data_IF_024131273470
#
_entry.id   IF_024131273470
#
_cell.length_a   1.000
_cell.length_b   1.000
_cell.length_c   1.000
_cell.angle_alpha   90.00
_cell.angle_beta   90.00
_cell.angle_gamma   90.00
#
_symmetry.space_group_name_H-M   'P 1'
#
loop_
_entity.id
_entity.type
_entity.pdbx_description
1 polymer ?
#
# COMPACT_ATOMS: atom_id res chain seq x y z
N UNK A 1 10.98 46.42 1.49
CA UNK A 1 10.36 47.59 0.82
C UNK A 1 8.61 47.43 1.26
N UNK A 2 8.25 48.82 1.85
CA UNK A 2 6.75 48.66 2.61
C UNK A 2 6.17 47.48 3.40
N UNK A 3 5.49 47.98 4.18
CA UNK A 3 5.53 49.10 5.25
C UNK A 3 4.74 48.49 7.35
N UNK A 4 5.35 48.90 8.22
CA UNK A 4 5.00 48.72 8.98
C UNK A 4 4.11 49.39 9.54
N UNK A 5 2.61 49.37 9.68
CA UNK A 5 2.55 49.76 11.34
C UNK A 5 0.92 49.41 11.86
N UNK A 6 0.68 49.60 13.35
CA UNK A 6 -0.14 48.71 14.18
C UNK A 6 -1.30 49.96 15.09
N UNK A 7 -2.10 49.76 15.37
CA UNK A 7 -3.17 50.08 16.48
C UNK A 7 -3.65 49.11 17.20
N UNK A 8 -3.70 49.47 18.92
CA UNK A 8 -3.60 48.70 19.41
C UNK A 8 -5.34 49.58 20.98
N UNK A 9 -5.57 49.01 21.27
CA UNK A 9 -6.53 48.21 21.91
C UNK A 9 -8.02 48.93 23.03
N UNK A 10 -9.09 48.52 23.19
CA UNK A 10 -9.48 48.98 24.23
C UNK A 10 -10.54 47.73 25.00
N UNK A 11 -10.43 47.75 26.26
CA UNK A 11 -10.62 47.49 27.56
C UNK A 11 -12.31 46.82 27.60
N UNK A 12 -12.52 46.12 28.24
CA UNK A 12 -14.02 45.64 28.74
C UNK A 12 -13.73 45.02 30.30
N UNK A 13 -14.91 45.49 30.84
CA UNK A 13 -14.48 45.25 32.43
C UNK A 13 -15.41 43.95 32.81
N UNK A 14 -14.58 43.62 34.07
CA UNK A 14 -15.47 42.52 34.66
C UNK A 14 -16.83 42.94 35.49
N UNK A 15 -17.67 42.32 35.42
CA UNK A 15 -18.80 42.48 36.21
C UNK A 15 -19.22 40.78 36.59
N UNK A 16 -19.00 40.81 37.80
CA UNK A 16 -19.43 39.92 39.04
C UNK A 16 -21.38 40.07 39.28
N UNK A 17 -21.86 39.07 39.20
CA UNK A 17 -23.50 39.41 39.50
C UNK A 17 -23.31 37.99 39.86
N UNK A 18 -22.89 37.55 41.23
CA UNK A 18 -23.24 37.07 42.73
C UNK A 18 -25.56 37.03 42.66
N UNK A 19 -25.71 35.78 42.67
CA UNK A 19 -27.19 35.68 42.67
C UNK A 19 -27.20 34.04 43.47
N UNK A 20 -27.47 34.17 44.86
CA UNK A 20 -27.96 32.80 45.56
C UNK A 20 -29.07 32.53 45.14
N UNK A 21 -29.64 31.04 45.50
CA UNK A 21 -30.77 30.42 45.34
C UNK A 21 -30.81 29.44 45.90
N UNK A 22 -31.04 29.42 47.43
CA UNK A 22 -31.97 27.89 48.10
C UNK A 22 -32.10 26.09 47.34
N UNK A 23 -31.49 25.47 48.25
CA UNK A 23 -31.88 24.26 48.51
C UNK A 23 -33.29 24.18 48.23
N UNK A 24 -33.52 22.80 47.34
CA UNK A 24 -34.58 22.33 47.89
C UNK A 24 -34.43 20.53 47.08
N UNK A 25 -34.42 19.46 47.74
CA UNK A 25 -34.20 18.24 47.33
C UNK A 25 -35.49 17.84 46.63
N UNK A 26 -35.31 17.75 45.00
CA UNK A 26 -36.67 16.64 44.91
C UNK A 26 -35.71 15.35 44.51
N UNK A 27 -36.26 14.49 44.78
CA UNK A 27 -35.43 12.58 44.46
C UNK A 27 -36.49 12.77 43.08
N UNK A 28 -35.73 12.55 41.80
CA UNK A 28 -36.07 12.28 40.99
C UNK A 28 -36.19 10.65 40.62
N UNK A 29 -37.06 10.12 39.88
CA UNK A 29 -37.16 8.73 39.44
C UNK A 29 -35.90 8.32 38.50
N UNK A 30 -35.29 6.78 38.68
CA UNK A 30 -34.28 6.57 37.99
C UNK A 30 -34.73 7.14 36.15
N UNK A 31 -33.74 7.65 35.48
CA UNK A 31 -33.78 7.41 33.87
C UNK A 31 -33.97 6.22 33.79
N UNK A 32 -35.10 6.56 32.71
CA UNK A 32 -35.07 5.70 31.40
C UNK A 32 -34.11 5.75 30.64
N UNK A 33 -33.63 4.23 29.90
CA UNK A 33 -32.43 4.29 28.88
C UNK A 33 -33.05 4.79 27.41
N UNK A 34 -32.66 6.26 27.19
CA UNK A 34 -33.59 6.42 25.91
C UNK A 34 -32.49 8.33 25.57
N UNK A 35 -31.92 8.22 24.90
CA UNK A 35 -31.35 9.24 24.14
C UNK A 35 -31.00 10.67 24.33
N UNK A 36 -29.64 11.22 23.62
CA UNK A 36 -29.05 12.27 23.76
C UNK A 36 -28.44 12.41 24.72
N UNK A 37 -26.97 12.20 25.39
CA UNK A 37 -25.87 12.46 25.57
C UNK A 37 -24.96 11.76 24.42
N UNK A 38 -24.25 13.07 24.47
CA UNK A 38 -22.94 12.74 23.20
C UNK A 38 -22.18 11.95 23.80
N UNK A 39 -21.83 10.29 23.66
CA UNK A 39 -21.14 9.40 24.20
C UNK A 39 -19.76 9.49 23.41
N UNK A 40 -19.75 10.83 22.09
CA UNK A 40 -18.38 10.72 21.87
C UNK A 40 -17.85 12.19 22.52
N UNK A 41 -16.74 12.41 22.25
CA UNK A 41 -15.59 13.38 23.39
C UNK A 41 -15.45 14.29 21.80
N UNK A 42 -15.18 15.32 21.95
CA UNK A 42 -15.20 16.39 20.67
C UNK A 42 -14.23 15.92 19.71
N UNK A 43 -13.13 15.37 19.91
CA UNK A 43 -12.44 15.06 18.99
C UNK A 43 -12.89 13.44 18.13
N UNK A 44 -14.09 13.34 17.97
CA UNK A 44 -14.53 12.56 16.97
C UNK A 44 -14.00 12.76 15.47
N UNK A 45 -14.04 11.29 15.49
CA UNK A 45 -13.34 11.15 13.69
C UNK A 45 -14.74 9.81 12.98
N UNK A 46 -14.51 10.30 12.25
CA UNK A 46 -15.70 8.71 11.11
C UNK A 46 -14.31 8.15 10.40
N UNK A 47 -14.58 6.68 10.12
CA UNK A 47 -13.47 5.85 9.56
C UNK A 47 -14.44 5.20 8.56
N UNK A 48 -14.25 5.76 7.49
CA UNK A 48 -15.28 4.84 6.40
C UNK A 48 -14.91 3.30 6.01
N UNK A 49 -15.56 2.25 5.99
CA UNK A 49 -15.49 1.04 6.30
C UNK A 49 -14.70 0.49 4.64
N UNK A 50 -15.28 1.44 3.69
CA UNK A 50 -15.02 1.29 2.28
C UNK A 50 -13.64 1.25 1.69
N UNK A 51 -12.74 2.42 3.03
CA UNK A 51 -11.17 2.13 2.57
C UNK A 51 -10.69 1.88 3.60
N UNK A 52 -11.22 1.23 4.01
CA UNK A 52 -10.33 0.99 5.93
C UNK A 52 -10.80 -0.87 6.58
N UNK A 53 -11.58 -1.57 5.27
CA UNK A 53 -12.12 -2.95 6.03
C UNK A 53 -11.60 -3.78 4.75
N UNK A 54 -11.95 -4.88 5.45
CA UNK A 54 -11.44 -6.60 5.20
C UNK A 54 -12.56 -7.61 5.27
N UNK A 55 -13.14 -7.97 4.49
CA UNK A 55 -14.16 -9.05 5.14
C UNK A 55 -13.66 -10.49 5.14
N UNK A 56 -14.19 -11.48 5.97
CA UNK A 56 -14.04 -12.55 5.89
C UNK A 56 -15.21 -13.46 6.03
N UNK A 57 -15.34 -14.62 5.08
CA UNK A 57 -16.70 -15.42 5.22
C UNK A 57 -17.96 -14.44 4.58
N UNK A 58 -17.86 -13.70 3.12
CA UNK A 58 -18.72 -13.16 2.42
C UNK A 58 -19.23 -11.63 2.57
N UNK A 59 -20.08 -11.20 2.19
CA UNK A 59 -20.54 -9.71 1.77
C UNK A 59 -20.03 -9.00 0.97
N UNK A 60 -20.64 -7.51 0.92
CA UNK A 60 -19.96 -7.07 -0.59
C UNK A 60 -19.33 -5.68 0.09
N UNK A 61 -18.15 -5.37 0.37
CA UNK A 61 -17.63 -4.17 0.61
C UNK A 61 -17.50 -2.94 -0.91
N UNK A 62 -18.11 -2.23 -0.72
CA UNK A 62 -17.82 -1.15 -1.77
C UNK A 62 -17.71 -0.18 -0.76
N UNK A 63 -17.78 1.95 -1.77
CA UNK A 63 -17.52 3.15 -1.60
C UNK A 63 -18.23 3.29 -0.14
N UNK A 64 -19.65 2.89 -0.05
CA UNK A 64 -20.81 3.25 0.55
C UNK A 64 -20.57 2.58 1.87
N UNK A 65 -20.12 1.29 1.83
CA UNK A 65 -19.82 0.67 3.04
C UNK A 65 -19.80 -1.27 2.61
N UNK A 66 -20.18 -2.14 3.90
CA UNK A 66 -20.50 -3.62 3.56
C UNK A 66 -21.70 -3.46 3.40
N UNK A 67 -22.15 -4.55 2.39
CA UNK A 67 -23.41 -4.76 1.96
C UNK A 67 -23.57 -6.26 1.80
N UNK A 68 -24.85 -6.81 0.99
CA UNK A 68 -24.86 -7.78 1.03
C UNK A 68 -24.48 -8.87 2.46
N UNK A 69 -25.07 -8.22 3.70
CA UNK A 69 -24.43 -8.65 4.75
C UNK A 69 -25.70 -9.46 4.95
N UNK A 70 -25.92 -10.92 5.38
CA UNK A 70 -26.86 -12.06 5.41
C UNK A 70 -25.80 -13.02 5.94
N UNK A 71 -24.45 -13.48 6.59
CA UNK A 71 -24.01 -14.33 7.12
C UNK A 71 -23.26 -14.34 8.33
N UNK A 72 -23.82 -15.21 9.40
CA UNK A 72 -23.46 -14.14 10.82
C UNK A 72 -21.87 -14.97 10.77
N UNK A 73 -21.12 -15.65 9.71
CA UNK A 73 -19.77 -15.77 9.65
C UNK A 73 -19.10 -14.87 9.08
N UNK A 74 -19.47 -13.88 8.52
CA UNK A 74 -19.14 -12.73 7.66
C UNK A 74 -18.50 -11.58 8.74
N UNK A 75 -17.42 -11.60 8.60
CA UNK A 75 -16.60 -10.73 9.69
C UNK A 75 -15.83 -9.70 8.85
N UNK A 76 -16.64 -8.48 9.79
CA UNK A 76 -15.70 -7.03 8.69
C UNK A 76 -14.41 -6.23 9.84
N UNK A 77 -13.38 -6.73 9.37
CA UNK A 77 -12.44 -5.85 10.18
C UNK A 77 -11.73 -4.65 9.49
N UNK A 78 -12.16 -3.40 10.38
CA UNK A 78 -11.30 -2.36 9.73
C UNK A 78 -10.49 -1.40 10.54
N UNK A 79 -9.50 -0.91 10.07
CA UNK A 79 -7.76 -0.81 10.44
C UNK A 79 -7.62 0.64 10.66
N UNK A 80 -7.44 1.00 11.93
CA UNK A 80 -6.78 2.75 11.95
C UNK A 80 -5.39 2.82 13.01
N UNK A 81 -4.77 3.46 13.11
CA UNK A 81 -3.46 3.31 13.58
C UNK A 81 -3.56 4.48 14.74
N UNK A 82 -3.37 4.55 15.98
CA UNK A 82 -2.92 5.54 16.92
C UNK A 82 -1.75 5.62 17.32
N UNK A 83 -1.53 6.69 17.78
CA UNK A 83 0.47 7.38 17.89
C UNK A 83 -0.21 7.12 19.47
N UNK A 84 -0.47 7.10 20.19
CA UNK A 84 -0.86 7.18 21.80
C UNK A 84 -1.49 6.23 22.61
N UNK A 85 -1.41 5.38 23.49
CA UNK A 85 -2.39 4.73 24.23
C UNK A 85 -3.63 5.80 25.04
N UNK A 86 -4.75 5.10 25.76
CA UNK A 86 -5.90 5.53 25.97
C UNK A 86 -7.06 4.87 25.80
N UNK A 87 -7.97 5.41 26.34
CA UNK A 87 -9.49 5.20 26.08
C UNK A 87 -10.15 5.27 24.67
N UNK A 88 -10.63 4.37 24.18
CA UNK A 88 -11.27 4.54 22.99
C UNK A 88 -12.39 4.14 22.70
N UNK A 89 -13.40 5.17 22.37
CA UNK A 89 -14.94 4.92 22.19
C UNK A 89 -15.51 4.42 21.39
N UNK A 90 -16.39 3.80 20.75
CA UNK A 90 -16.52 3.01 19.15
C UNK A 90 -18.03 3.28 19.06
N UNK A 91 -18.37 3.87 17.83
CA UNK A 91 -20.06 3.47 17.72
C UNK A 91 -19.97 3.01 16.15
N UNK A 92 -20.87 2.42 15.61
CA UNK A 92 -20.87 1.75 14.72
C UNK A 92 -22.30 2.98 13.63
N UNK A 93 -21.63 3.38 12.51
CA UNK A 93 -22.58 3.83 11.70
C UNK A 93 -23.20 3.28 10.71
N UNK A 94 -24.28 2.68 10.78
CA UNK A 94 -25.25 1.44 10.53
C UNK A 94 -26.87 1.59 9.63
N UNK A 95 -27.33 1.60 8.92
CA UNK A 95 -28.43 1.32 8.50
C UNK A 95 -29.04 -0.30 8.67
N UNK A 96 -29.75 -0.38 9.89
CA UNK A 96 -30.34 -1.81 9.89
C UNK A 96 -31.45 -2.51 8.47
N UNK A 97 -32.08 -1.38 7.92
CA UNK A 97 -32.90 -1.64 7.27
C UNK A 97 -34.26 -1.66 7.29
N UNK A 98 -34.29 -2.75 8.35
CA UNK A 98 -35.61 -3.20 9.22
C UNK A 98 -35.31 -3.90 10.63
N UNK A 99 -36.23 -4.53 11.16
CA UNK A 99 -35.76 -5.27 12.58
C UNK A 99 -34.78 -4.82 13.16
N UNK A 100 -34.66 -6.00 14.62
CA UNK A 100 -33.26 -5.52 15.27
C UNK A 100 -32.44 -7.00 15.20
N UNK A 101 -31.22 -6.40 15.01
CA UNK A 101 -29.91 -6.66 14.85
C UNK A 101 -29.00 -7.02 15.80
N UNK A 102 -28.72 -7.94 16.23
CA UNK A 102 -27.51 -8.18 17.50
C UNK A 102 -26.02 -8.60 16.65
N UNK A 103 -24.93 -7.36 16.92
CA UNK A 103 -23.82 -7.40 16.46
C UNK A 103 -23.11 -7.42 17.22
N UNK A 104 -21.64 -8.50 17.07
CA UNK A 104 -20.52 -8.43 18.38
C UNK A 104 -19.06 -7.58 17.47
N UNK A 105 -18.84 -6.60 18.24
CA UNK A 105 -17.61 -6.03 17.69
C UNK A 105 -16.77 -6.06 18.98
N UNK A 106 -15.63 -6.29 18.52
CA UNK A 106 -14.40 -7.14 18.94
C UNK A 106 -13.38 -6.22 18.76
N UNK A 107 -12.52 -5.71 19.72
CA UNK A 107 -10.74 -5.10 19.92
C UNK A 107 -9.90 -5.89 20.48
N UNK A 108 -9.18 -6.57 19.59
CA UNK A 108 -8.20 -7.71 19.86
C UNK A 108 -9.03 -8.94 20.49
N UNK A 109 -9.19 -8.90 21.99
CA UNK A 109 -9.58 -10.75 22.51
C UNK A 109 -10.70 -9.90 23.67
N UNK A 110 -11.19 -9.13 23.08
CA UNK A 110 -12.45 -8.18 23.55
C UNK A 110 -13.52 -7.93 22.98
N UNK A 111 -14.62 -8.43 23.48
CA UNK A 111 -15.78 -8.09 22.86
C UNK A 111 -16.86 -7.73 23.41
N UNK A 112 -18.00 -6.82 22.60
CA UNK A 112 -19.12 -6.60 23.13
C UNK A 112 -20.40 -6.22 22.28
N UNK A 113 -21.48 -6.92 22.80
CA UNK A 113 -22.53 -6.75 21.80
C UNK A 113 -23.06 -5.90 21.87
N UNK A 114 -23.74 -4.91 20.32
CA UNK A 114 -24.33 -3.72 20.21
C UNK A 114 -25.92 -4.55 19.68
N UNK A 115 -26.87 -3.74 20.04
CA UNK A 115 -28.04 -4.47 19.53
C UNK A 115 -28.51 -3.09 18.36
N UNK A 116 -29.03 -3.52 17.04
CA UNK A 116 -29.20 -2.21 16.52
C UNK A 116 -30.63 -2.47 15.67
N UNK A 117 -31.39 -1.17 15.64
CA UNK A 117 -32.86 -1.47 15.29
C UNK A 117 -33.38 0.10 14.35
N UNK A 118 -34.26 -0.10 13.71
CA UNK A 118 -34.90 1.06 12.93
C UNK A 118 -34.69 0.93 11.49
N UNK A 119 -34.81 1.24 10.39
CA UNK A 119 -34.77 1.74 8.85
C UNK A 119 -34.18 2.93 8.52
N UNK A 120 -33.23 3.86 9.73
CA UNK A 120 -32.51 4.79 9.12
C UNK A 120 -30.85 4.49 9.50
N UNK A 121 -30.46 5.16 8.28
CA UNK A 121 -29.14 5.23 9.23
C UNK A 121 -28.72 5.94 10.25
N UNK A 122 -28.15 5.56 11.16
CA UNK A 122 -27.44 6.39 12.06
C UNK A 122 -26.22 5.95 13.19
N UNK A 123 -26.12 6.08 14.58
CA UNK A 123 -24.81 6.40 15.27
C UNK A 123 -25.25 5.39 16.21
N UNK A 124 -24.97 4.01 16.26
CA UNK A 124 -24.99 2.98 17.17
C UNK A 124 -23.47 2.64 18.25
N UNK A 125 -23.20 3.49 19.27
CA UNK A 125 -22.72 3.32 20.17
C UNK A 125 -22.15 2.14 20.81
N UNK A 126 -21.35 1.03 20.56
CA UNK A 126 -20.69 0.25 20.95
C UNK A 126 -20.21 -0.34 22.45
N UNK A 127 -19.64 0.85 22.60
CA UNK A 127 -18.75 1.46 24.10
C UNK A 127 -17.22 1.84 24.12
N UNK A 128 -16.38 1.52 25.81
CA UNK A 128 -15.48 1.99 25.18
C UNK A 128 -14.45 0.70 25.74
N UNK A 129 -13.06 1.44 24.88
CA UNK A 129 -11.99 0.16 24.68
C UNK A 129 -10.64 0.81 25.43
N UNK A 130 -10.25 0.29 26.12
CA UNK A 130 -8.77 0.27 26.30
C UNK A 130 -8.08 0.18 25.48
N UNK A 131 -7.20 1.51 24.74
CA UNK A 131 -5.45 1.13 24.28
C UNK A 131 -4.89 1.18 25.50
N UNK A 132 -3.31 0.12 25.18
CA UNK A 132 -2.34 0.19 25.91
C UNK A 132 -1.59 0.26 25.50
N UNK A 133 -1.39 0.59 24.21
CA UNK A 133 0.35 0.58 23.36
C UNK A 133 -0.36 1.35 21.78
N UNK A 134 0.48 2.18 21.62
CA UNK A 134 0.56 2.48 19.89
C UNK A 134 0.74 1.93 19.14
N UNK A 135 -0.15 1.90 17.99
CA UNK A 135 -0.41 0.88 17.04
C UNK A 135 -1.88 0.84 16.17
N UNK A 136 -1.97 0.06 15.19
CA UNK A 136 -2.99 -0.27 14.44
C UNK A 136 -3.91 -1.48 15.19
N UNK A 137 -5.10 -0.59 15.32
CA UNK A 137 -6.16 -1.15 16.17
C UNK A 137 -6.97 -1.95 14.88
N UNK A 138 -7.18 -3.42 15.21
CA UNK A 138 -8.20 -4.22 14.14
C UNK A 138 -9.64 -3.87 15.31
N UNK A 139 -10.68 -3.33 14.45
CA UNK A 139 -11.76 -3.26 14.91
C UNK A 139 -13.10 -4.34 13.91
N UNK A 140 -13.33 -5.43 14.96
CA UNK A 140 -13.98 -6.48 14.09
C UNK A 140 -15.73 -6.51 14.43
N UNK A 141 -16.06 -6.00 13.36
CA UNK A 141 -17.79 -6.27 13.78
C UNK A 141 -18.48 -7.79 13.23
N UNK A 142 -19.00 -8.42 13.34
CA UNK A 142 -19.83 -9.52 13.26
C UNK A 142 -20.98 -10.06 13.70
N UNK A 143 -22.20 -10.15 12.89
CA UNK A 143 -23.25 -10.57 12.65
C UNK A 143 -23.82 -11.61 14.06
N UNK A 144 -24.53 -11.62 14.85
CA UNK A 144 -24.69 -12.48 16.11
C UNK A 144 -26.25 -12.90 15.46
N UNK A 145 -27.07 -12.05 15.67
CA UNK A 145 -28.57 -12.79 15.38
C UNK A 145 -29.09 -11.34 14.65
N UNK A 146 -30.30 -11.59 13.69
CA UNK A 146 -31.25 -10.55 12.98
C UNK A 146 -32.60 -10.87 12.82
N UNK A 147 -33.90 -9.99 13.15
CA UNK A 147 -35.28 -10.24 13.11
C UNK A 147 -35.43 -10.45 11.43
N UNK A 148 -34.70 -9.26 10.67
CA UNK A 148 -34.73 -9.32 9.18
C UNK A 148 -33.78 -10.05 8.53
N UNK A 149 -33.52 -9.85 7.19
CA UNK A 149 -33.38 -10.52 5.81
C UNK A 149 -31.60 -9.87 5.98
N UNK A 150 -31.03 -9.28 6.09
CA UNK A 150 -29.94 -8.72 6.36
C UNK A 150 -29.47 -7.92 7.76
N UNK A 151 -27.87 -7.87 8.37
CA UNK A 151 -27.50 -7.27 9.29
C UNK A 151 -27.78 -5.79 8.79
N UNK A 152 -27.87 -5.47 8.05
CA UNK A 152 -28.00 -4.20 7.30
C UNK A 152 -26.65 -3.65 6.50
N UNK A 153 -26.40 -1.90 6.44
CA UNK A 153 -25.93 -1.71 5.39
C UNK A 153 -24.88 -1.04 6.70
N UNK A 154 -23.46 -1.74 6.58
CA UNK A 154 -22.36 -0.92 7.74
C UNK A 154 -21.14 -0.13 6.57
N UNK A 155 -21.50 1.32 7.24
CA UNK A 155 -20.93 2.37 6.71
C UNK A 155 -19.61 2.84 6.98
N UNK A 156 -19.06 3.12 8.42
CA UNK A 156 -18.18 3.60 8.93
C UNK A 156 -18.39 2.99 10.47
N UNK A 157 -17.16 2.89 10.84
CA UNK A 157 -16.73 3.76 12.33
C UNK A 157 -16.50 4.44 12.98
N UNK A 158 -16.89 5.13 13.87
CA UNK A 158 -16.92 6.46 14.51
C UNK A 158 -16.47 6.35 15.91
N UNK A 159 -15.05 7.29 16.08
CA UNK A 159 -14.00 6.16 17.06
C UNK A 159 -14.22 8.41 17.72
N UNK A 160 -13.70 8.41 19.09
CA UNK A 160 -13.16 9.39 19.97
C UNK A 160 -12.29 8.45 21.33
N UNK A 161 -12.18 9.38 22.22
CA UNK A 161 -11.69 9.39 23.35
C UNK A 161 -9.98 9.49 23.48
N UNK A 162 -9.37 9.54 24.60
CA UNK A 162 -7.75 9.79 24.56
C UNK A 162 -6.84 8.99 23.74
N UNK A 163 -7.16 8.11 22.97
CA UNK A 163 -6.46 7.47 21.78
C UNK A 163 -6.31 7.78 20.33
N UNK A 164 -7.43 8.96 20.25
CA UNK A 164 -7.70 9.52 19.38
C UNK A 164 -7.03 10.81 18.91
N UNK A 165 -6.07 10.81 17.98
CA UNK A 165 -5.18 12.27 18.31
C UNK A 165 -5.57 12.82 16.57
N UNK A 166 -4.89 14.00 16.47
CA UNK A 166 -4.88 14.81 15.01
C UNK A 166 -3.92 13.60 14.15
N UNK A 167 -2.63 12.99 14.74
CA UNK A 167 -1.84 11.80 14.00
C UNK A 167 -2.89 10.59 13.63
N UNK A 168 -3.89 10.23 13.56
CA UNK A 168 -4.77 9.25 13.45
C UNK A 168 -4.77 9.09 11.98
N UNK A 169 -3.85 7.93 11.73
CA UNK A 169 -3.85 7.09 10.11
C UNK A 169 -4.90 6.24 10.22
N UNK A 170 -5.79 6.86 8.81
CA UNK A 170 -6.68 5.76 8.18
C UNK A 170 -6.85 6.57 6.72
N UNK A 171 -7.57 5.52 5.71
CA UNK A 171 -8.15 6.25 4.96
C UNK A 171 -9.10 7.48 4.61
N UNK A 172 -9.01 8.34 4.41
CA UNK A 172 -9.93 9.45 5.08
C UNK A 172 -11.04 9.76 3.60
N UNK A 173 -10.91 9.07 2.70
CA UNK A 173 -12.22 9.44 1.83
C UNK A 173 -11.76 8.59 0.87
N UNK A 174 -12.81 8.69 -0.48
CA UNK A 174 -12.52 8.25 -1.64
C UNK A 174 -11.97 9.19 -2.81
N UNK A 175 -11.47 10.57 -2.92
CA UNK A 175 -11.30 11.18 -3.14
C UNK A 175 -10.23 11.11 -4.33
N UNK A 176 -9.86 10.61 -5.29
CA UNK A 176 -8.97 10.31 -6.36
C UNK A 176 -8.81 8.89 -6.19
N UNK A 177 -9.94 7.91 -5.92
CA UNK A 177 -10.00 6.47 -5.82
C UNK A 177 -9.22 5.84 -4.39
N UNK A 178 -9.39 6.71 -3.25
CA UNK A 178 -8.08 6.15 -2.99
C UNK A 178 -8.92 5.34 -1.46
N UNK A 179 -10.09 4.86 -1.63
CA UNK A 179 -10.52 4.03 -1.33
C UNK A 179 -9.76 2.43 -1.76
N UNK A 180 -9.26 2.44 -3.25
CA UNK A 180 -9.02 1.64 -3.56
C UNK A 180 -7.43 1.57 -3.85
N UNK A 181 -6.58 2.25 -3.61
CA UNK A 181 -4.88 2.87 -3.38
C UNK A 181 -5.07 2.20 -2.15
N UNK A 182 -5.55 3.00 -1.06
CA UNK A 182 -5.85 2.62 0.30
C UNK A 182 -5.66 1.34 0.52
N UNK A 183 -6.44 0.78 -0.26
CA UNK A 183 -6.64 -0.65 0.29
C UNK A 183 -5.67 -1.50 -0.40
N UNK A 184 -5.08 -1.33 -1.54
CA UNK A 184 -3.71 -2.01 -2.03
C UNK A 184 -2.86 -1.44 -1.19
N UNK A 185 -2.78 -0.08 -0.11
CA UNK A 185 -1.42 0.05 0.61
C UNK A 185 0.06 0.34 0.20
N UNK A 186 0.40 0.76 1.06
CA UNK A 186 1.60 1.48 0.53
C UNK A 186 2.63 0.70 -0.24
N UNK A 187 2.89 0.94 -1.89
CA UNK A 187 4.13 0.55 -2.41
C UNK A 187 5.31 1.09 -1.64
N UNK A 188 6.85 0.22 -1.95
CA UNK A 188 7.50 0.87 -1.16
C UNK A 188 8.87 0.30 -2.03
N UNK A 189 9.92 1.30 -1.90
CA UNK A 189 11.52 1.39 -2.81
C UNK A 189 12.11 1.36 -2.44
N UNK A 190 13.38 0.92 -3.11
CA UNK A 190 15.01 0.56 -3.02
C UNK A 190 15.09 1.72 -4.57
N UNK A 191 16.03 2.89 -3.70
CA UNK A 191 16.54 3.85 -4.94
C UNK A 191 17.97 3.58 -5.05
N UNK A 192 19.08 3.00 -5.95
CA UNK A 192 19.92 2.65 -5.80
C UNK A 192 21.11 3.86 -6.10
N UNK A 193 22.13 4.02 -5.87
CA UNK A 193 22.88 5.05 -5.47
C UNK A 193 23.94 4.33 -6.55
N UNK A 194 23.57 5.43 -7.82
CA UNK A 194 24.22 5.39 -9.25
C UNK A 194 24.97 6.79 -9.56
N UNK A 195 25.09 7.68 -8.35
CA UNK A 195 25.29 9.12 -8.90
C UNK A 195 26.66 9.47 -9.49
N UNK A 196 27.91 8.99 -9.02
CA UNK A 196 29.57 8.43 -9.53
C UNK A 196 29.90 7.30 -10.66
N UNK A 197 28.63 6.84 -11.32
CA UNK A 197 28.41 5.96 -12.36
C UNK A 197 28.38 6.87 -13.52
N UNK A 198 28.70 6.35 -14.44
CA UNK A 198 28.39 6.94 -16.01
C UNK A 198 27.87 5.29 -16.59
N UNK A 199 27.33 5.09 -18.15
CA UNK A 199 27.45 4.69 -19.28
C UNK A 199 27.25 3.25 -18.43
N UNK A 200 26.05 2.69 -17.70
CA UNK A 200 25.57 1.70 -17.18
C UNK A 200 24.81 0.97 -18.07
N UNK A 201 25.44 0.06 -18.76
CA UNK A 201 24.76 -0.66 -19.78
C UNK A 201 24.00 -2.16 -19.06
N UNK A 202 24.68 -2.28 -18.01
CA UNK A 202 23.94 -3.72 -17.88
C UNK A 202 23.46 -3.73 -15.86
N UNK A 203 22.23 -3.84 -15.30
CA UNK A 203 22.00 -4.08 -14.08
C UNK A 203 21.56 -5.38 -13.75
N UNK A 204 21.94 -5.66 -12.85
CA UNK A 204 22.33 -7.09 -11.85
C UNK A 204 21.48 -7.08 -10.72
N UNK A 205 20.39 -8.01 -10.34
CA UNK A 205 20.14 -8.06 -9.03
C UNK A 205 19.24 -9.47 -8.61
N UNK A 206 19.34 -9.97 -7.59
CA UNK A 206 18.90 -10.89 -6.59
C UNK A 206 18.01 -10.70 -5.88
N UNK A 207 16.55 -11.60 -6.15
CA UNK A 207 15.28 -11.27 -5.38
C UNK A 207 14.99 -13.00 -4.07
N UNK A 208 14.40 -13.00 -3.24
CA UNK A 208 14.36 -14.19 -2.63
C UNK A 208 12.87 -13.75 -1.71
N UNK A 209 11.93 -14.21 -2.54
CA UNK A 209 10.76 -14.20 -2.06
C UNK A 209 10.30 -15.26 -0.63
N UNK A 210 11.05 -14.76 0.65
CA UNK A 210 10.59 -15.49 1.99
C UNK A 210 9.18 -16.61 1.98
N UNK A 211 9.42 -17.77 2.68
CA UNK A 211 8.16 -18.60 2.67
C UNK A 211 7.16 -17.52 3.14
N UNK A 212 5.75 -18.02 2.55
CA UNK A 212 4.51 -17.20 3.29
C UNK A 212 4.75 -15.84 2.60
N UNK A 213 5.31 -14.96 2.20
CA UNK A 213 5.63 -13.50 1.64
C UNK A 213 5.35 -13.62 0.07
N UNK A 214 4.68 -14.60 -0.43
CA UNK A 214 4.83 -14.58 -1.93
C UNK A 214 2.87 -14.51 -2.26
N UNK A 215 2.19 -13.60 -1.59
CA UNK A 215 0.79 -13.03 -1.38
C UNK A 215 0.31 -12.81 -2.89
N UNK A 216 -0.76 -13.53 -3.19
CA UNK A 216 -1.38 -13.20 -4.39
C UNK A 216 -1.47 -11.71 -4.40
N UNK A 217 -1.18 -10.71 -5.51
CA UNK A 217 -1.35 -9.38 -5.81
C UNK A 217 -0.26 -8.66 -5.49
N UNK A 218 0.48 -9.54 -5.61
CA UNK A 218 2.18 -9.00 -5.31
C UNK A 218 3.01 -8.71 -6.40
N UNK A 219 3.34 -7.71 -6.74
CA UNK A 219 4.49 -7.72 -7.52
C UNK A 219 5.94 -6.84 -6.92
N UNK A 220 7.10 -8.14 -7.21
CA UNK A 220 8.34 -8.12 -6.15
C UNK A 220 9.45 -7.46 -7.79
N UNK A 221 8.95 -6.09 -7.60
CA UNK A 221 10.30 -5.47 -8.71
C UNK A 221 11.58 -5.78 -8.53
N UNK A 222 12.12 -6.26 -9.39
CA UNK A 222 13.33 -6.04 -9.14
C UNK A 222 14.43 -5.15 -9.91
N UNK A 223 14.44 -5.14 -11.06
CA UNK A 223 15.55 -4.11 -11.85
C UNK A 223 14.63 -3.11 -12.47
N UNK A 224 14.30 -1.83 -11.93
CA UNK A 224 13.36 -0.46 -12.33
C UNK A 224 14.54 0.38 -12.81
N UNK A 225 14.10 0.94 -13.83
CA UNK A 225 14.94 1.79 -14.65
C UNK A 225 13.85 3.21 -14.91
N UNK A 226 14.81 4.51 -15.34
CA UNK A 226 14.24 5.31 -15.61
C UNK A 226 13.56 4.76 -17.80
N UNK A 227 11.80 4.81 -17.61
CA UNK A 227 11.37 4.28 -18.82
C UNK A 227 10.70 2.59 -18.53
N UNK A 228 11.20 2.24 -17.43
CA UNK A 228 10.24 0.90 -17.25
C UNK A 228 10.96 -0.39 -16.40
N UNK A 229 10.28 -1.08 -16.15
CA UNK A 229 10.63 -1.83 -14.76
C UNK A 229 10.47 -3.75 -15.31
N UNK A 230 11.34 -4.29 -14.37
CA UNK A 230 11.47 -5.79 -14.55
C UNK A 230 11.78 -6.34 -13.68
N UNK A 231 10.61 -7.29 -13.34
CA UNK A 231 10.78 -8.31 -12.29
C UNK A 231 9.32 -9.41 -12.12
N UNK A 232 9.19 -10.11 -10.92
CA UNK A 232 7.85 -11.15 -11.01
C UNK A 232 6.83 -10.93 -10.12
N UNK A 233 5.66 -11.55 -10.38
CA UNK A 233 4.46 -11.71 -9.81
C UNK A 233 3.69 -12.90 -9.49
N UNK A 234 2.89 -12.58 -8.08
CA UNK A 234 2.05 -13.56 -7.58
C UNK A 234 0.55 -13.25 -8.23
N UNK A 235 0.03 -13.88 -9.37
CA UNK A 235 -1.08 -13.28 -10.05
C UNK A 235 -2.68 -13.80 -9.74
N UNK A 236 -2.35 -15.20 -9.37
CA UNK A 236 -3.49 -15.92 -9.15
C UNK A 236 -2.70 -16.93 -7.91
N UNK A 237 -3.80 -18.16 -7.44
CA UNK A 237 -3.31 -19.42 -6.86
C UNK A 237 -2.56 -20.27 -7.74
N UNK A 238 -2.79 -19.60 -8.89
CA UNK A 238 -2.29 -20.64 -10.20
C UNK A 238 -1.63 -20.70 -10.73
N UNK A 239 -1.46 -18.99 -11.43
CA UNK A 239 -0.27 -18.11 -11.84
C UNK A 239 0.32 -17.19 -11.37
N UNK A 240 1.78 -16.86 -12.09
CA UNK A 240 2.89 -16.49 -11.49
C UNK A 240 3.85 -15.67 -13.10
N UNK A 241 4.20 -14.67 -13.32
CA UNK A 241 4.38 -14.28 -14.20
C UNK A 241 6.18 -13.51 -13.95
N UNK A 242 6.84 -13.42 -15.18
CA UNK A 242 7.86 -12.65 -14.87
C UNK A 242 7.74 -11.45 -15.76
N UNK A 243 7.93 -10.30 -15.44
CA UNK A 243 7.46 -9.29 -16.35
C UNK A 243 8.19 -8.37 -16.24
N UNK A 244 8.22 -7.26 -17.55
CA UNK A 244 9.12 -6.38 -18.04
C UNK A 244 8.36 -5.37 -19.45
N UNK A 245 8.30 -4.25 -18.80
CA UNK A 245 7.83 -3.29 -19.51
C UNK A 245 8.41 -2.12 -19.67
N UNK A 246 8.49 -1.59 -20.81
CA UNK A 246 8.97 -0.02 -21.18
C UNK A 246 7.96 0.61 -21.62
N UNK A 247 8.07 1.92 -21.20
CA UNK A 247 7.01 2.82 -21.22
C UNK A 247 7.59 3.75 -22.63
N UNK A 248 6.36 4.16 -23.33
CA UNK A 248 6.46 5.06 -24.69
C UNK A 248 7.45 6.50 -24.05
N UNK A 249 7.71 6.83 -24.52
CA UNK A 249 7.94 8.53 -24.11
C UNK A 249 6.52 9.76 -24.82
N UNK A 250 5.55 8.70 -25.33
CA UNK A 250 4.58 9.36 -25.07
C UNK A 250 3.44 9.45 -24.20
N UNK A 251 3.35 10.45 -23.63
CA UNK A 251 2.46 10.67 -22.46
C UNK A 251 1.14 10.18 -22.87
N UNK A 252 0.14 8.79 -22.35
CA UNK A 252 -1.42 8.93 -22.32
C UNK A 252 -1.30 7.41 -21.44
N UNK A 253 -2.61 7.62 -21.16
CA UNK A 253 -2.75 6.21 -20.48
C UNK A 253 -3.47 5.01 -21.55
N UNK A 254 -3.90 5.77 -22.62
CA UNK A 254 -4.29 4.35 -23.71
C UNK A 254 -3.17 3.84 -24.94
N UNK A 255 -2.50 3.30 -24.83
CA UNK A 255 -1.80 2.55 -25.68
C UNK A 255 -2.34 2.75 -27.42
N UNK A 256 -3.29 2.37 -27.04
CA UNK A 256 -3.84 3.11 -28.84
C UNK A 256 -3.72 4.48 -29.43
N UNK A 257 -3.40 5.09 -28.66
CA UNK A 257 -3.50 6.74 -28.85
C UNK A 257 -1.45 7.03 -28.89
N UNK A 258 -0.93 6.03 -28.96
CA UNK A 258 0.35 6.21 -29.22
C UNK A 258 0.55 6.50 -30.83
N UNK A 259 1.11 7.24 -31.38
CA UNK A 259 1.64 7.65 -32.48
C UNK A 259 2.98 6.58 -33.40
N UNK A 260 2.90 5.78 -34.36
CA UNK A 260 3.84 4.80 -34.65
C UNK A 260 4.90 5.19 -34.32
N UNK A 261 5.71 6.67 -34.47
CA UNK A 261 7.00 6.80 -34.31
C UNK A 261 7.62 6.37 -32.41
N UNK A 262 6.29 6.54 -31.91
CA UNK A 262 6.48 6.55 -30.27
C UNK A 262 6.56 5.15 -29.98
N UNK A 263 6.07 4.28 -30.07
CA UNK A 263 5.38 2.89 -30.05
C UNK A 263 7.05 2.13 -29.67
N UNK A 264 7.05 1.46 -28.47
CA UNK A 264 7.91 0.64 -28.65
C UNK A 264 7.99 -0.50 -29.32
N UNK A 265 9.09 -0.80 -29.89
CA UNK A 265 9.22 -1.81 -30.93
C UNK A 265 9.99 -2.97 -30.43
N UNK A 266 9.12 -4.45 -30.43
CA UNK A 266 9.95 -5.24 -29.86
C UNK A 266 10.83 -6.12 -30.77
N UNK A 267 12.16 -6.31 -30.61
CA UNK A 267 13.08 -6.87 -31.49
C UNK A 267 13.26 -8.03 -31.30
N UNK A 268 13.08 -8.62 -30.00
CA UNK A 268 13.79 -9.85 -30.05
C UNK A 268 12.60 -10.53 -28.73
N UNK A 269 12.54 -11.87 -28.75
CA UNK A 269 11.84 -11.97 -27.51
C UNK A 269 11.75 -13.35 -27.02
N UNK A 270 11.73 -14.05 -25.64
CA UNK A 270 12.30 -15.78 -25.75
C UNK A 270 11.06 -16.33 -25.68
N UNK A 271 11.64 -17.71 -25.47
CA UNK A 271 10.80 -18.76 -26.07
C UNK A 271 9.87 -18.91 -24.57
N UNK A 272 8.46 -18.91 -25.28
CA UNK A 272 7.11 -19.35 -24.38
C UNK A 272 6.57 -17.74 -23.57
N UNK A 273 7.49 -16.43 -24.31
CA UNK A 273 7.49 -15.40 -23.90
C UNK A 273 6.26 -14.62 -24.95
N UNK A 274 5.00 -14.04 -23.94
CA UNK A 274 4.19 -13.34 -24.61
C UNK A 274 4.47 -11.86 -24.82
N UNK A 275 3.76 -10.75 -24.81
CA UNK A 275 4.67 -9.75 -26.08
C UNK A 275 2.68 -8.79 -26.13
N UNK A 276 2.80 -7.45 -25.90
CA UNK A 276 2.07 -6.87 -26.07
C UNK A 276 2.22 -5.36 -25.57
N UNK A 277 0.79 -4.49 -25.60
CA UNK A 277 1.06 -3.06 -24.74
C UNK A 277 0.26 -2.74 -23.52
N UNK A 278 0.59 -2.36 -22.78
CA UNK A 278 -0.15 -1.71 -21.47
C UNK A 278 -0.48 -0.38 -21.55
N UNK A 279 -1.45 0.22 -20.96
CA UNK A 279 -2.44 1.24 -20.35
C UNK A 279 -2.39 1.76 -19.16
N UNK A 280 -3.50 2.97 -18.81
CA UNK A 280 -3.68 3.06 -17.37
C UNK A 280 -2.76 3.79 -16.33
N UNK A 281 -1.93 3.82 -16.38
CA UNK A 281 -0.42 3.79 -15.18
C UNK A 281 1.16 4.65 -16.56
N UNK A 282 0.08 5.47 -17.69
CA UNK A 282 1.05 5.70 -18.76
C UNK A 282 0.83 4.44 -19.49
N UNK A 283 1.44 4.09 -21.13
CA UNK A 283 1.44 3.66 -21.56
C UNK A 283 2.83 3.18 -22.28
N UNK A 284 2.87 2.20 -22.91
CA UNK A 284 4.08 1.24 -23.52
C UNK A 284 3.95 -0.32 -23.96
N UNK A 285 5.44 -0.63 -23.70
CA UNK A 285 5.49 -1.96 -24.49
C UNK A 285 5.51 -3.22 -23.40
N UNK A 286 5.20 -4.22 -23.18
CA UNK A 286 4.90 -5.07 -22.23
C UNK A 286 5.43 -6.41 -22.57
N UNK A 287 6.15 -7.46 -21.80
CA UNK A 287 6.36 -8.87 -22.13
C UNK A 287 6.11 -9.34 -20.58
N UNK A 288 6.09 -10.80 -21.07
CA UNK A 288 5.90 -11.63 -19.75
C UNK A 288 6.21 -13.17 -20.36
N UNK A 289 7.08 -13.89 -19.22
CA UNK A 289 6.61 -15.22 -19.05
C UNK A 289 6.01 -16.12 -18.06
N UNK A 290 4.79 -16.62 -18.43
CA UNK A 290 4.38 -17.41 -17.40
C UNK A 290 5.23 -18.23 -16.61
N UNK A 291 5.93 -18.45 -15.76
CA UNK A 291 6.79 -19.22 -14.84
C UNK A 291 6.65 -19.66 -13.30
N UNK A 292 6.28 -20.65 -12.97
CA UNK A 292 5.85 -20.75 -11.66
C UNK A 292 7.00 -20.76 -10.46
N UNK A 293 7.56 -19.59 -10.44
CA UNK A 293 8.58 -18.96 -9.25
C UNK A 293 8.35 -19.36 -7.92
N UNK A 294 9.03 -19.74 -7.11
CA UNK A 294 8.56 -20.49 -6.02
C UNK A 294 9.33 -19.59 -4.70
N UNK A 295 8.44 -19.25 -3.38
CA UNK A 295 9.16 -18.96 -2.30
C UNK A 295 10.06 -19.88 -1.73
N UNK A 296 11.04 -18.63 -1.35
CA UNK A 296 12.52 -19.44 -0.38
C UNK A 296 13.73 -19.55 -1.83
N UNK A 297 13.50 -19.44 -2.84
CA UNK A 297 14.26 -19.43 -3.92
C UNK A 297 14.56 -18.08 -4.19
N UNK A 298 16.25 -17.88 -4.64
CA UNK A 298 16.58 -16.60 -5.47
C UNK A 298 16.62 -16.84 -6.71
N UNK A 299 16.02 -16.05 -7.51
CA UNK A 299 15.82 -15.53 -8.91
C UNK A 299 17.01 -14.54 -9.40
N UNK A 300 17.20 -14.60 -10.30
CA UNK A 300 18.43 -13.24 -10.66
C UNK A 300 17.45 -13.07 -11.76
N UNK A 301 18.19 -11.46 -12.00
CA UNK A 301 17.52 -10.59 -13.19
C UNK A 301 18.09 -9.99 -13.62
N UNK A 302 18.68 -9.61 -14.99
CA UNK A 302 19.62 -9.04 -15.66
C UNK A 302 19.21 -8.49 -17.00
N UNK A 303 19.36 -6.89 -16.48
CA UNK A 303 18.46 -5.50 -17.44
C UNK A 303 19.94 -5.39 -18.49
N UNK A 304 19.64 -5.25 -19.29
CA UNK A 304 20.79 -4.03 -20.56
C UNK A 304 19.72 -2.84 -20.86
N UNK A 305 20.62 -2.11 -20.62
CA UNK A 305 19.93 -0.79 -21.75
C UNK A 305 21.37 0.19 -22.43
N UNK A 306 21.06 -0.06 -23.48
CA UNK A 306 22.05 0.12 -24.97
C UNK A 306 21.57 1.61 -25.74
N UNK A 307 22.20 2.98 -25.46
CA UNK A 307 21.68 3.60 -26.27
C UNK A 307 22.32 3.07 -27.61
N UNK A 308 21.65 3.22 -28.83
CA UNK A 308 21.68 3.45 -30.15
C UNK A 308 21.61 4.20 -31.15
N UNK A 309 21.91 4.59 -32.75
CA UNK A 309 21.92 5.46 -33.37
C UNK A 309 20.51 5.75 -33.64
N UNK A 310 20.01 7.16 -34.26
CA UNK A 310 18.47 7.46 -34.50
C UNK A 310 18.37 7.98 -33.01
N UNK A 311 19.00 7.98 -31.92
CA UNK A 311 18.00 8.53 -30.77
C UNK A 311 16.82 7.80 -30.26
N UNK A 312 17.49 6.22 -30.37
CA UNK A 312 16.90 5.49 -29.82
C UNK A 312 17.88 4.48 -28.42
N UNK A 313 17.36 4.05 -27.74
CA UNK A 313 17.69 3.04 -26.89
C UNK A 313 17.11 1.52 -26.63
N UNK A 314 17.83 0.90 -26.46
CA UNK A 314 17.48 -0.77 -26.70
C UNK A 314 17.53 -1.44 -24.95
N UNK A 315 16.44 -2.10 -24.83
CA UNK A 315 16.44 -2.11 -23.44
C UNK A 315 15.87 -3.94 -23.47
N UNK A 316 17.28 -4.85 -22.62
CA UNK A 316 17.13 -6.20 -23.03
C UNK A 316 16.85 -6.51 -21.75
N UNK A 317 15.65 -7.94 -21.31
CA UNK A 317 15.72 -8.22 -19.76
C UNK A 317 16.10 -9.33 -20.05
N UNK A 318 16.86 -10.44 -18.89
CA UNK A 318 17.33 -11.80 -19.06
C UNK A 318 16.84 -12.00 -17.33
N UNK A 319 15.96 -13.21 -17.41
CA UNK A 319 15.63 -13.87 -16.34
C UNK A 319 16.01 -15.02 -15.58
N UNK A 320 16.92 -15.10 -14.66
CA UNK A 320 17.30 -16.65 -13.93
C UNK A 320 17.10 -17.11 -13.17
N UNK A 321 16.17 -18.89 -13.51
CA UNK A 321 15.63 -19.45 -12.77
C UNK A 321 16.73 -20.28 -11.85
N UNK A 322 16.79 -20.46 -10.65
CA UNK A 322 18.06 -21.69 -9.98
C UNK A 322 17.44 -23.14 -10.76
N UNK A 323 16.31 -23.36 -10.73
CA UNK A 323 15.43 -24.40 -11.48
C UNK A 323 16.03 -24.84 -12.61
N UNK A 324 16.33 -24.14 -13.53
CA UNK A 324 16.69 -24.24 -15.51
C UNK A 324 18.18 -23.99 -15.39
N UNK A 325 18.58 -23.79 -14.19
CA UNK A 325 20.26 -23.24 -14.41
C UNK A 325 21.00 -22.85 -15.64
N UNK A 326 19.91 -21.91 -15.92
CA UNK A 326 20.00 -20.65 -17.58
C UNK A 326 19.61 -19.32 -17.37
N UNK A 327 20.02 -18.87 -18.45
CA UNK A 327 19.63 -16.92 -18.47
C UNK A 327 18.38 -17.39 -19.17
N UNK A 328 17.02 -16.86 -19.61
CA UNK A 328 16.55 -16.80 -20.10
C UNK A 328 16.18 -15.34 -20.63
N UNK A 329 16.08 -15.18 -21.64
CA UNK A 329 15.55 -13.61 -22.56
C UNK A 329 13.75 -13.87 -22.40
N UNK A 330 13.56 -12.45 -21.83
CA UNK A 330 12.46 -12.36 -22.05
C UNK A 330 12.19 -11.24 -23.19
N UNK A 331 12.79 -10.15 -23.10
CA UNK A 331 12.55 -9.67 -24.48
C UNK A 331 13.27 -8.52 -24.62
N UNK A 332 13.34 -7.81 -25.64
CA UNK A 332 14.31 -7.04 -26.23
C UNK A 332 13.63 -5.63 -26.65
N UNK A 333 13.26 -4.84 -26.39
CA UNK A 333 12.76 -3.41 -26.97
C UNK A 333 13.36 -2.39 -27.45
N UNK A 334 12.86 -2.09 -28.59
CA UNK A 334 13.52 -0.58 -28.92
C UNK A 334 12.57 0.50 -28.37
N UNK A 335 13.33 1.53 -27.61
CA UNK A 335 12.15 2.71 -27.43
C UNK A 335 12.71 4.19 -28.16
N UNK A 336 12.21 4.83 -28.73
CA UNK A 336 12.33 5.81 -30.01
C UNK A 336 12.39 7.15 -28.86
N UNK A 337 12.90 7.93 -29.43
CA UNK A 337 13.24 9.50 -28.79
C UNK A 337 13.96 9.22 -27.79
N UNK A 338 14.88 8.51 -27.24
CA UNK A 338 15.79 8.12 -26.20
C UNK A 338 16.97 7.72 -26.58
N UNK A 339 17.90 8.36 -26.43
CA UNK A 339 19.56 8.04 -26.27
C UNK A 339 20.53 7.89 -25.18
N UNK A 340 19.90 7.06 -24.00
CA UNK A 340 20.36 6.89 -22.44
C UNK A 340 21.20 5.14 -22.42
N UNK A 341 22.11 5.21 -21.62
CA UNK A 341 22.46 4.41 -20.73
C UNK A 341 21.07 3.98 -19.98
N UNK A 342 21.19 2.61 -18.70
CA UNK A 342 20.33 2.96 -17.71
C UNK A 342 20.56 3.84 -16.40
N UNK A 343 19.68 4.82 -16.24
CA UNK A 343 19.63 5.93 -15.54
C UNK A 343 18.29 4.97 -13.75
N UNK A 344 18.25 5.50 -12.82
CA UNK A 344 17.39 5.83 -11.70
C UNK A 344 17.41 4.71 -11.61
N UNK A 345 18.42 3.57 -11.06
CA UNK A 345 17.98 2.02 -11.15
C UNK A 345 16.88 2.19 -9.64
N UNK A 346 16.02 1.01 -9.67
CA UNK A 346 15.30 0.60 -8.47
C UNK A 346 14.72 -0.68 -8.07
N UNK A 347 14.54 -1.01 -7.30
CA UNK A 347 13.39 -1.88 -7.16
C UNK A 347 12.02 -1.53 -6.16
N UNK A 348 11.25 -2.79 -6.30
CA UNK A 348 9.41 -1.65 -4.92
C UNK A 348 9.31 -2.96 -4.72
N UNK A 349 8.14 -2.84 -3.83
CA UNK A 349 7.54 -3.97 -3.91
C UNK A 349 6.06 -3.39 -3.58
N UNK A 350 5.24 -4.07 -4.34
CA UNK A 350 3.61 -3.35 -4.72
C UNK A 350 2.54 -4.82 -4.00
N UNK A 351 1.36 -4.38 -3.58
CA UNK A 351 -0.03 -4.78 -3.77
C UNK A 351 -0.70 -4.38 -4.95
N UNK A 352 -1.25 -4.87 -5.55
CA UNK A 352 -2.23 -4.49 -6.56
C UNK A 352 -3.80 -4.61 -6.68
N UNK A 353 -3.68 -5.38 -5.61
CA UNK A 353 -4.70 -6.61 -5.26
C UNK A 353 -5.44 -5.91 -3.74
N UNK A 354 -6.53 -5.26 -3.81
CA UNK A 354 -7.05 -4.53 -2.19
C UNK A 354 -7.46 -4.94 -1.18
N UNK A 355 -8.14 -6.53 -1.85
CA UNK A 355 -8.73 -7.83 -0.93
C UNK A 355 -7.34 -7.99 -0.13
N UNK A 356 -6.22 -8.25 -0.54
CA UNK A 356 -4.73 -8.59 0.03
C UNK A 356 -4.42 -7.66 0.89
N UNK A 357 -4.54 -6.34 1.18
CA UNK A 357 -3.90 -5.15 2.00
C UNK A 357 -3.77 -5.28 3.27
N UNK A 358 -4.63 -6.63 3.70
CA UNK A 358 -4.08 -6.80 5.44
C UNK A 358 -3.31 -7.79 5.17
N UNK A 359 -2.48 -8.11 4.34
CA UNK A 359 -1.70 -9.71 4.39
C UNK A 359 -0.51 -9.05 4.20
N UNK A 360 0.69 -9.16 5.01
CA UNK A 360 1.81 -8.88 4.74
C UNK A 360 2.39 -9.43 3.75
N UNK A 361 3.18 -8.88 3.05
CA UNK A 361 4.22 -9.19 2.04
C UNK A 361 5.69 -8.43 2.25
N UNK A 362 6.61 -9.27 1.92
CA UNK A 362 8.17 -8.85 1.74
C UNK A 362 9.26 -9.50 0.59
N UNK A 363 10.39 -8.99 0.56
CA UNK A 363 11.38 -9.63 -0.23
C UNK A 363 12.56 -9.33 0.11
N UNK A 364 13.58 -9.98 0.24
CA UNK A 364 14.97 -9.92 0.20
C UNK A 364 15.54 -9.20 -1.21
N UNK A 365 16.10 -8.62 -1.50
CA UNK A 365 17.05 -7.77 -2.26
C UNK A 365 18.58 -8.32 -2.34
N UNK A 366 19.02 -8.94 -2.68
CA UNK A 366 20.91 -9.10 -2.43
C UNK A 366 21.58 -9.01 -4.20
N UNK A 367 22.79 -8.59 -3.88
CA UNK A 367 23.80 -8.95 -4.24
C UNK A 367 23.63 -7.81 -5.94
N UNK A 368 23.24 -6.36 -5.19
CA UNK A 368 22.84 -5.51 -6.71
C UNK A 368 24.44 -5.44 -7.64
N UNK A 369 24.39 -5.58 -9.12
CA UNK A 369 26.08 -5.06 -9.57
C UNK A 369 25.41 -4.08 -10.81
N UNK A 370 26.32 -3.58 -11.28
CA UNK A 370 26.21 -2.72 -12.73
C UNK A 370 27.63 -2.94 -13.78
N UNK A 371 27.02 -3.07 -14.47
CA UNK A 371 28.59 -3.33 -15.31
C UNK A 371 28.10 -1.86 -16.68
N UNK A 372 29.59 -1.25 -17.13
CA UNK A 372 29.32 0.16 -17.60
C UNK A 372 29.83 -0.73 -19.22
N UNK A 373 29.67 0.20 -20.45
CA UNK A 373 29.82 -0.56 -21.54
C UNK A 373 30.68 -1.05 -22.09
N UNK A 374 32.02 -0.75 -20.96
CA UNK A 374 33.35 -1.61 -21.39
C UNK A 374 33.50 -3.26 -20.34
N UNK A 375 32.13 -3.70 -19.67
CA UNK A 375 31.83 -4.53 -19.19
C UNK A 375 32.88 -4.60 -17.39
N UNK A 376 32.45 -3.51 -17.33
CA UNK A 376 33.85 -3.14 -15.87
C UNK A 376 32.27 -3.17 -15.25
N UNK A 377 32.63 -4.11 -13.87
CA UNK A 377 31.00 -4.46 -12.62
C UNK A 377 31.65 -3.84 -11.26
N UNK A 378 30.58 -2.99 -11.06
CA UNK A 378 30.67 -2.17 -9.68
C UNK A 378 29.17 -2.40 -9.06
N UNK A 379 29.75 -2.99 -8.06
CA UNK A 379 28.48 -3.46 -6.71
C UNK A 379 27.75 -2.23 -5.93
N UNK A 380 26.75 -2.49 -5.87
CA UNK A 380 25.76 -1.27 -5.56
C UNK A 380 25.29 -1.23 -4.13
N UNK A 381 25.83 -1.02 -2.79
CA UNK A 381 25.69 -0.95 -1.34
C UNK A 381 25.06 -0.11 -1.12
N UNK A 382 24.25 1.01 -1.40
CA UNK A 382 23.75 2.27 -0.97
C UNK A 382 22.47 2.64 -1.91
N UNK A 383 21.35 2.82 -0.98
CA UNK A 383 20.52 2.69 -1.54
C UNK A 383 19.15 3.88 -0.69
N UNK A 384 18.38 4.59 -1.30
CA UNK A 384 17.30 5.84 -0.32
C UNK A 384 16.19 4.80 -0.71
N UNK A 385 15.35 3.75 0.90
CA UNK A 385 14.47 4.06 0.75
C UNK A 385 13.53 4.89 1.01
N UNK A 386 12.60 4.42 -0.32
CA UNK A 386 10.90 5.54 -0.29
C UNK A 386 9.53 4.94 -0.51
N UNK A 387 8.61 5.56 -0.22
CA UNK A 387 7.39 5.16 -0.07
C UNK A 387 6.66 5.67 -1.34
N UNK A 388 5.12 5.30 -2.14
CA UNK A 388 4.33 6.56 -2.57
C UNK A 388 3.27 6.98 -1.80
N UNK A 389 2.55 7.59 -2.54
CA UNK A 389 1.62 8.56 -2.10
C UNK A 389 0.56 8.24 -1.13
N UNK A 390 0.41 6.81 -0.93
CA UNK A 390 -0.32 6.69 0.19
C UNK A 390 0.44 6.60 1.71
N UNK A 391 1.71 5.94 1.81
CA UNK A 391 2.49 6.35 2.50
C UNK A 391 2.97 8.01 2.91
N UNK A 392 3.29 8.57 2.18
CA UNK A 392 3.46 10.14 2.46
C UNK A 392 1.97 10.52 2.41
N UNK A 393 0.92 10.57 2.10
CA UNK A 393 -0.64 10.81 2.85
C UNK A 393 -0.95 10.23 4.44
N UNK A 394 -0.01 9.29 4.54
CA UNK A 394 -0.24 8.98 5.97
C UNK A 394 -1.22 8.02 6.68
N UNK A 395 -1.64 7.44 5.12
CA UNK A 395 -3.17 7.52 5.68
C UNK A 395 -2.88 5.23 5.68
N UNK A 396 -1.93 4.87 5.29
CA UNK A 396 -1.35 3.36 5.67
C UNK A 396 0.32 3.93 6.08
N UNK A 397 0.66 3.29 7.36
CA UNK A 397 2.33 3.10 7.74
C UNK A 397 2.39 1.69 8.15
N UNK A 398 1.77 0.50 7.56
CA UNK A 398 2.25 -0.43 7.48
C UNK A 398 3.80 -1.16 6.32
N UNK A 399 4.67 -0.01 6.47
CA UNK A 399 5.49 0.11 5.82
C UNK A 399 7.21 -0.30 6.40
N UNK A 400 7.59 -0.97 5.38
CA UNK A 400 9.70 -1.00 6.05
C UNK A 400 10.51 -1.11 4.85
N UNK A 401 11.68 -0.63 4.94
CA UNK A 401 12.62 -0.89 4.49
C UNK A 401 13.84 -0.62 4.68
N UNK A 402 15.20 -1.31 4.50
CA UNK A 402 16.44 -1.15 4.95
C UNK A 402 17.05 -2.32 4.75
N UNK A 403 18.27 -2.61 5.45
CA UNK A 403 18.94 -3.56 5.35
C UNK A 403 18.63 -4.93 6.57
N UNK A 404 18.45 -6.03 6.03
CA UNK A 404 18.63 -7.05 6.79
C UNK A 404 19.78 -8.42 6.59
N UNK A 405 20.46 -8.78 7.33
CA UNK A 405 20.85 -10.20 7.30
C UNK A 405 22.00 -9.68 6.04
N UNK A 406 22.48 -8.46 6.01
CA UNK A 406 23.75 -8.32 4.60
C UNK A 406 23.04 -8.24 3.27
N UNK A 407 21.30 -7.77 3.27
CA UNK A 407 20.93 -7.83 2.39
C UNK A 407 19.95 -6.63 2.05
N UNK A 408 19.37 -5.89 0.96
CA UNK A 408 18.37 -5.01 1.26
C UNK A 408 16.97 -6.08 1.48
N UNK A 409 15.42 -5.08 2.05
CA UNK A 409 14.51 -5.87 2.23
C UNK A 409 13.73 -4.64 2.21
N UNK A 410 12.49 -4.91 1.83
CA UNK A 410 11.23 -4.11 1.05
C UNK A 410 9.66 -5.26 2.08
N UNK A 411 9.13 -4.84 2.77
CA UNK A 411 7.96 -5.08 3.60
C UNK A 411 6.82 -3.94 3.72
N UNK A 412 5.52 -4.53 3.04
CA UNK A 412 4.49 -3.47 2.97
C UNK A 412 3.39 -4.56 3.80
N UNK A 413 2.23 -3.87 3.53
CA UNK A 413 0.89 -4.50 4.36
C UNK A 413 0.81 -5.47 5.86
N UNK A 414 -0.49 -5.40 5.96
CA UNK A 414 -0.50 -6.54 6.79
C UNK A 414 -0.31 -5.66 8.10
N UNK A 415 -0.93 -4.43 8.43
CA UNK A 415 -1.03 -3.99 9.36
C UNK A 415 -0.02 -3.81 10.94
N UNK A 416 1.24 -3.85 10.33
CA UNK A 416 2.22 -3.83 11.33
C UNK A 416 2.41 -2.39 12.09
N UNK A 417 3.22 -2.87 12.99
CA UNK A 417 3.29 -1.63 13.90
C UNK A 417 4.54 -0.36 13.41
N UNK A 418 6.00 -1.67 13.47
CA UNK A 418 7.01 -0.90 13.06
C UNK A 418 7.25 -1.08 11.54
N UNK A 419 7.43 0.66 12.00
CA UNK A 419 8.10 1.22 10.19
C UNK A 419 9.06 2.04 10.07
N UNK A 420 9.51 1.82 8.80
CA UNK A 420 10.88 2.91 8.46
C UNK A 420 10.55 4.07 8.14
N UNK A 421 11.14 5.35 8.60
CA UNK A 421 11.13 6.32 7.87
C UNK A 421 11.31 6.64 6.51
N UNK A 422 10.36 7.62 6.02
CA UNK A 422 10.47 7.88 4.62
C UNK A 422 11.87 8.45 4.27
N UNK A 423 12.38 8.36 2.77
CA UNK A 423 13.51 9.23 2.29
C UNK A 423 14.79 8.87 3.30
N UNK A 424 15.31 7.75 3.63
CA UNK A 424 16.00 7.11 4.70
C UNK A 424 17.55 6.59 3.80
N UNK A 425 18.44 7.22 4.04
CA UNK A 425 19.97 5.91 3.03
C UNK A 425 20.27 4.95 4.01
N UNK A 426 20.16 3.60 3.57
CA UNK A 426 21.36 2.71 3.88
C UNK A 426 22.53 1.84 3.34
N UNK A 427 22.97 1.57 3.62
CA UNK A 427 23.91 1.14 3.41
C UNK A 427 24.22 -0.26 3.77
N UNK A 428 24.37 -1.88 3.05
CA UNK A 428 24.52 -2.75 2.92
C UNK A 428 26.28 -3.05 2.93
N UNK A 429 27.20 -4.27 3.86
CA UNK A 429 27.95 -4.72 3.79
C UNK A 429 28.29 -5.17 2.01
N UNK A 430 29.56 -4.91 1.63
CA UNK A 430 29.90 -5.06 0.16
C UNK A 430 30.38 -6.75 0.43
N UNK A 431 29.52 -7.53 -0.90
CA UNK A 431 29.64 -8.84 -0.73
C UNK A 431 30.54 -9.20 -1.46
N UNK A 432 30.92 -8.47 -2.69
CA UNK A 432 32.16 -8.46 -3.08
C UNK A 432 31.84 -9.97 -4.33
N UNK A 433 31.03 -10.57 -4.52
CA UNK A 433 30.60 -11.59 -5.33
C UNK A 433 30.02 -10.94 -6.75
N UNK A 434 31.01 -10.86 -7.36
CA UNK A 434 30.56 -10.69 -8.77
C UNK A 434 29.32 -11.57 -9.60
N UNK A 435 28.76 -11.42 -10.27
CA UNK A 435 27.91 -12.08 -11.03
C UNK A 435 29.13 -12.65 -12.22
N UNK A 436 28.59 -14.06 -12.06
CA UNK A 436 28.75 -15.25 -13.33
C UNK A 436 27.63 -14.98 -13.99
N UNK A 437 27.84 -14.16 -14.98
CA UNK A 437 27.89 -13.61 -16.49
C UNK A 437 28.15 -13.68 -17.99
N UNK A 438 28.31 -14.24 -18.64
CA UNK A 438 28.70 -14.17 -20.14
C UNK A 438 28.09 -12.79 -20.55
N UNK A 439 28.43 -11.49 -20.63
CA UNK A 439 28.11 -10.71 -21.06
C UNK A 439 28.22 -10.03 -22.60
N UNK A 440 29.27 -11.18 -22.99
CA UNK A 440 29.34 -11.34 -24.86
C UNK A 440 28.67 -12.21 -25.48
N UNK A 441 28.48 -13.52 -24.28
CA UNK A 441 27.67 -13.68 -25.44
C UNK A 441 26.11 -13.92 -25.03
N UNK A 442 25.79 -12.40 -24.24
CA UNK A 442 25.10 -12.23 -24.34
C UNK A 442 24.17 -10.80 -25.22
N UNK A 443 25.22 -10.21 -25.39
CA UNK A 443 25.09 -8.92 -26.36
C UNK A 443 24.56 -8.92 -27.62
#
# INVERSE_FOLDING_TARGET
MRLFLPANPIFWLYIVLLYGCNNSKQINPAPEPGNSGAFHDSNKQTIPVGGNAWLENGGMLSETGLTDWSDPQTVCTTYLRVTKPGMLKISLLLHPQAGKTNLKVSLFNNSKTVTVEGNTQKEFFAGEWQVTEPGYIPISVQGISRSGETFGVFSAIVVSGEAVGPELSYVRNNEGDYFYWGRRGPSVHLNYNTRKLNNIEWFYSEVTVPKGNDVTGSYFMANGFNGGYFGMQVNSDEERRILFSVWSPFETDDPGNIPQEDKIVLLKKGEHVNTGEFGNEGSGGQSYLVYPWKAGNTYRFLLRGKPEAQNTTVYTAYFYAPEDKNWRLIASFKRPKTNTYLTDLYSFLENFIPETGNIQRMALYGNQWVADANGRWTELTQITFTGDETARKNFRKDYAGGVDNGRFYLKNCGFFNAFTPLDQEFTRPAGKVKPEVDLEGLR
#
